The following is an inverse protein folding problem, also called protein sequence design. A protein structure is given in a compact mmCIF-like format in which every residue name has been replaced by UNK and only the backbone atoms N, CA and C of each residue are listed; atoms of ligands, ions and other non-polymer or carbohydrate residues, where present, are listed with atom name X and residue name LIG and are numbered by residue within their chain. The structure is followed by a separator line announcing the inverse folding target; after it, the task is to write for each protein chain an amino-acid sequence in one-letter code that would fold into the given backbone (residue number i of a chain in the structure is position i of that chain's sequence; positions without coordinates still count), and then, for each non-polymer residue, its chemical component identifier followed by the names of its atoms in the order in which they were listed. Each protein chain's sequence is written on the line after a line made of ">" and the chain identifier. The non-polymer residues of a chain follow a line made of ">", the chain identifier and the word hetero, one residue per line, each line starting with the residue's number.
data_IF_536939562470
#
_entry.id   IF_536939562470
#
_cell.length_a   1.000
_cell.length_b   1.000
_cell.length_c   1.000
_cell.angle_alpha   90.00
_cell.angle_beta   90.00
_cell.angle_gamma   90.00
#
_symmetry.space_group_name_H-M   'P 1'
#
loop_
_entity.id
_entity.type
_entity.pdbx_description
1 polymer ?
#
# COMPACT_ATOMS: atom_id res chain seq x y z
N UNK A 1 19.28 -28.87 26.15
CA UNK A 1 19.03 -29.05 25.06
C UNK A 1 18.14 -28.47 24.26
N UNK A 2 18.38 -27.09 23.74
CA UNK A 2 17.59 -26.18 23.25
C UNK A 2 16.88 -26.65 21.64
N UNK A 3 15.04 -26.19 22.05
CA UNK A 3 14.54 -26.36 21.38
C UNK A 3 14.93 -26.28 19.46
N UNK A 4 15.36 -26.72 18.60
CA UNK A 4 15.59 -26.26 17.34
C UNK A 4 14.40 -25.06 16.38
N UNK A 5 14.89 -23.87 16.01
CA UNK A 5 14.04 -23.48 15.00
C UNK A 5 13.53 -23.70 13.95
N UNK A 6 12.37 -24.29 13.71
CA UNK A 6 12.03 -24.51 12.45
C UNK A 6 11.79 -22.95 11.13
N UNK A 7 12.64 -23.34 10.38
CA UNK A 7 12.50 -22.77 9.10
C UNK A 7 11.01 -22.31 8.76
N UNK A 8 10.41 -20.98 8.25
CA UNK A 8 9.22 -20.78 7.82
C UNK A 8 8.95 -21.97 6.95
N UNK A 9 7.77 -22.17 6.66
CA UNK A 9 7.45 -23.24 5.95
C UNK A 9 7.23 -22.78 3.95
N UNK A 10 7.91 -22.70 3.55
CA UNK A 10 7.90 -22.53 1.67
C UNK A 10 6.41 -23.46 1.63
N UNK A 11 5.22 -22.56 1.88
CA UNK A 11 4.03 -23.08 1.16
C UNK A 11 4.20 -23.40 0.01
N UNK A 12 3.92 -24.97 -0.91
CA UNK A 12 3.39 -25.45 -2.17
C UNK A 12 1.91 -25.33 -2.06
N UNK A 13 1.57 -24.97 -3.24
CA UNK A 13 0.23 -24.77 -3.43
C UNK A 13 -0.33 -26.13 -3.41
N UNK A 14 -1.38 -26.83 -2.95
CA UNK A 14 -2.00 -28.43 -3.16
C UNK A 14 -2.43 -27.93 -4.53
N UNK A 15 -2.31 -29.19 -5.65
CA UNK A 15 -3.13 -29.53 -6.50
C UNK A 15 -4.72 -29.83 -5.98
N UNK A 16 -5.67 -29.35 -6.35
CA UNK A 16 -7.11 -29.26 -5.82
C UNK A 16 -7.72 -30.43 -6.86
N UNK A 17 -7.42 -31.55 -6.62
CA UNK A 17 -8.65 -32.82 -7.61
C UNK A 17 -9.83 -32.08 -7.60
N UNK A 18 -10.90 -32.31 -8.64
CA UNK A 18 -12.34 -31.43 -8.47
C UNK A 18 -12.74 -32.82 -8.12
N UNK A 19 -13.78 -33.06 -7.07
CA UNK A 19 -14.70 -34.02 -7.02
C UNK A 19 -16.08 -32.55 -7.04
N UNK A 20 -17.04 -32.99 -8.06
CA UNK A 20 -18.35 -32.19 -8.47
C UNK A 20 -19.62 -33.22 -7.53
N UNK A 21 -20.25 -32.09 -6.57
CA UNK A 21 -21.31 -33.17 -5.74
C UNK A 21 -22.24 -31.58 -5.99
N UNK A 22 -23.26 -31.66 -6.81
CA UNK A 22 -24.81 -31.13 -6.74
C UNK A 22 -25.35 -30.98 -5.74
N UNK A 23 -25.85 -30.22 -5.33
CA UNK A 23 -27.21 -30.07 -4.61
C UNK A 23 -27.35 -28.65 -4.24
N UNK A 24 -28.84 -28.27 -4.86
CA UNK A 24 -29.19 -27.30 -4.27
C UNK A 24 -30.38 -27.11 -3.58
N UNK A 25 -30.81 -25.70 -2.58
CA UNK A 25 -32.09 -25.87 -2.06
C UNK A 25 -32.40 -24.17 -2.31
N UNK A 26 -33.76 -23.89 -1.75
CA UNK A 26 -34.06 -22.57 -2.85
C UNK A 26 -34.16 -21.72 -1.71
N UNK A 27 -33.77 -20.18 -2.33
CA UNK A 27 -34.98 -18.99 -2.25
C UNK A 27 -35.04 -18.76 -0.28
N UNK A 28 -34.72 -17.46 0.08
CA UNK A 28 -35.40 -16.58 0.76
C UNK A 28 -34.64 -15.05 0.60
N UNK A 29 -35.32 -13.76 -0.02
CA UNK A 29 -34.89 -12.28 -0.18
C UNK A 29 -35.49 -11.61 0.54
N UNK A 30 -34.70 -10.89 1.31
CA UNK A 30 -35.09 -9.84 2.49
C UNK A 30 -35.02 -8.54 1.92
N UNK A 31 -34.88 -7.98 1.33
CA UNK A 31 -34.33 -6.51 1.08
C UNK A 31 -34.45 -5.80 2.51
N UNK A 32 -33.03 -5.66 2.97
CA UNK A 32 -32.66 -4.57 4.02
C UNK A 32 -31.81 -3.42 3.22
N UNK A 33 -32.49 -2.49 3.06
CA UNK A 33 -32.52 -0.97 3.10
C UNK A 33 -31.49 -0.17 4.13
N UNK A 34 -29.91 -0.48 3.67
CA UNK A 34 -28.93 0.54 4.21
C UNK A 34 -28.78 1.79 3.76
N UNK A 35 -29.33 2.44 4.52
CA UNK A 35 -28.93 4.25 4.53
C UNK A 35 -27.29 4.68 4.31
N UNK A 36 -26.80 5.12 3.06
CA UNK A 36 -26.36 5.89 2.89
C UNK A 36 -25.81 6.54 4.37
N UNK A 37 -24.55 6.76 5.20
CA UNK A 37 -24.31 7.83 6.39
C UNK A 37 -22.92 8.53 5.95
N UNK A 38 -22.74 9.51 5.31
CA UNK A 38 -21.28 10.47 4.97
C UNK A 38 -20.70 10.49 5.60
N UNK A 39 -19.70 9.84 5.06
CA UNK A 39 -18.22 10.12 6.37
C UNK A 39 -16.92 11.18 5.72
N UNK A 40 -17.53 11.78 5.02
CA UNK A 40 -16.69 13.45 4.66
C UNK A 40 -15.15 13.78 6.42
N UNK A 41 -14.71 12.40 6.72
CA UNK A 41 -13.89 13.21 7.61
C UNK A 41 -12.69 13.50 6.53
N UNK A 42 -11.95 14.34 5.57
CA UNK A 42 -10.91 14.49 5.17
C UNK A 42 -10.37 16.19 4.89
N UNK A 43 -11.16 16.87 5.99
CA UNK A 43 -11.12 18.16 5.43
C UNK A 43 -9.37 19.12 6.05
N UNK A 44 -9.00 18.08 7.35
CA UNK A 44 -8.08 18.80 8.22
C UNK A 44 -6.74 18.41 7.31
N UNK A 45 -6.51 17.38 6.39
CA UNK A 45 -5.24 17.14 5.75
C UNK A 45 -5.13 18.23 4.05
N UNK A 46 -6.69 18.49 3.59
CA UNK A 46 -6.92 18.86 2.88
C UNK A 46 -6.76 20.94 3.14
N UNK A 47 -7.03 21.28 3.81
CA UNK A 47 -6.33 22.43 3.95
C UNK A 47 -5.26 22.61 4.88
N UNK A 48 -4.54 21.61 5.51
CA UNK A 48 -2.78 21.60 5.37
C UNK A 48 -2.05 21.73 3.87
N UNK A 49 -2.59 21.38 2.52
CA UNK A 49 -2.04 20.97 1.83
C UNK A 49 -2.09 22.41 0.81
N UNK A 50 -3.68 23.03 0.94
CA UNK A 50 -4.25 23.94 0.67
C UNK A 50 -3.21 24.95 0.61
N UNK A 51 -2.62 25.47 2.10
CA UNK A 51 -1.80 26.38 2.45
C UNK A 51 -0.87 26.74 1.85
N UNK A 52 0.07 25.81 1.08
CA UNK A 52 1.39 26.18 0.73
C UNK A 52 1.23 26.67 -0.68
N UNK A 53 0.38 26.96 -1.36
CA UNK A 53 0.70 27.69 -2.98
C UNK A 53 -0.70 28.53 -3.68
N UNK A 54 -0.58 29.82 -3.89
CA UNK A 54 -1.31 30.90 -4.80
C UNK A 54 -1.05 30.02 -6.22
N UNK A 55 -2.40 29.72 -6.76
CA UNK A 55 -2.83 29.22 -8.74
C UNK A 55 -2.10 30.34 -9.42
N UNK A 56 -1.15 29.93 -10.18
CA UNK A 56 -0.83 31.24 -11.37
C UNK A 56 -1.53 30.37 -12.56
N UNK A 57 -1.81 31.95 -13.51
CA UNK A 57 -3.17 31.58 -14.32
C UNK A 57 -2.57 30.33 -15.56
N UNK A 58 -4.16 29.69 -15.44
CA UNK A 58 -4.41 28.89 -16.55
C UNK A 58 -4.51 29.54 -18.29
N UNK A 59 -3.36 28.81 -18.80
CA UNK A 59 -3.50 28.94 -20.02
C UNK A 59 -3.53 27.30 -20.89
N UNK A 60 -5.06 27.77 -21.81
CA UNK A 60 -5.66 26.54 -22.46
C UNK A 60 -5.15 26.61 -23.66
N UNK A 61 -4.45 25.66 -24.61
CA UNK A 61 -4.06 25.42 -25.65
C UNK A 61 -4.70 24.14 -26.24
N UNK A 62 -5.73 24.11 -27.14
CA UNK A 62 -6.61 23.07 -27.72
C UNK A 62 -5.92 22.60 -28.92
N UNK A 63 -5.21 21.31 -28.74
CA UNK A 63 -4.84 20.15 -29.46
C UNK A 63 -6.01 19.16 -30.04
N UNK A 64 -6.19 18.93 -31.16
CA UNK A 64 -6.78 17.77 -31.99
C UNK A 64 -6.09 16.49 -31.54
N UNK A 65 -6.61 15.38 -31.56
CA UNK A 65 -5.89 13.61 -31.04
C UNK A 65 -6.11 13.02 -32.50
N UNK A 66 -5.58 12.47 -32.96
CA UNK A 66 -5.73 11.46 -33.88
C UNK A 66 -5.99 9.68 -33.17
N UNK A 67 -6.80 9.13 -34.10
CA UNK A 67 -7.32 7.68 -33.43
C UNK A 67 -6.11 6.66 -33.26
N UNK A 68 -5.46 6.71 -32.57
CA UNK A 68 -4.56 5.06 -32.53
C UNK A 68 -5.11 4.42 -32.47
N UNK A 69 -4.73 3.13 -33.22
CA UNK A 69 -5.06 1.92 -33.25
C UNK A 69 -4.31 0.86 -31.93
N UNK A 70 -4.94 0.38 -31.02
CA UNK A 70 -4.16 -0.39 -29.92
C UNK A 70 -4.35 -1.47 -30.50
N UNK A 71 -2.86 -1.96 -30.52
CA UNK A 71 -2.18 -3.32 -31.18
C UNK A 71 -1.82 -3.59 -29.73
N UNK A 72 -2.34 -4.95 -28.74
CA UNK A 72 -1.68 -5.34 -27.54
C UNK A 72 -0.34 -6.14 -27.68
N UNK A 73 0.70 -5.58 -27.57
CA UNK A 73 1.82 -6.10 -27.58
C UNK A 73 2.11 -7.43 -26.50
N UNK A 74 2.09 -8.69 -26.99
CA UNK A 74 2.56 -9.55 -25.79
C UNK A 74 3.85 -9.32 -24.96
N UNK A 75 3.32 -8.72 -23.81
CA UNK A 75 4.85 -8.38 -22.98
C UNK A 75 5.44 -9.43 -22.69
N UNK A 76 6.64 -10.18 -23.18
CA UNK A 76 7.26 -11.09 -22.65
C UNK A 76 7.42 -10.36 -20.97
N UNK A 77 6.75 -11.26 -20.29
CA UNK A 77 7.63 -11.70 -18.59
C UNK A 77 8.32 -11.27 -18.26
N UNK A 78 9.03 -9.90 -18.56
CA UNK A 78 10.69 -9.42 -17.85
C UNK A 78 10.95 -9.83 -16.68
N UNK A 79 12.10 -10.99 -16.43
CA UNK A 79 11.68 -11.92 -15.20
C UNK A 79 11.96 -10.40 -13.61
N UNK A 80 11.50 -10.36 -13.17
CA UNK A 80 11.26 -9.64 -11.93
C UNK A 80 12.97 -9.26 -11.20
N UNK A 81 13.66 -8.27 -11.54
CA UNK A 81 14.66 -7.93 -10.61
C UNK A 81 15.28 -8.54 -9.63
N UNK A 82 16.15 -9.53 -9.84
CA UNK A 82 16.29 -10.77 -8.72
C UNK A 82 17.08 -9.61 -7.41
N UNK A 83 15.78 -9.79 -6.77
CA UNK A 83 15.91 -8.99 -4.88
C UNK A 83 17.55 -8.95 -4.17
N UNK A 84 18.24 -7.97 -4.09
CA UNK A 84 19.54 -8.37 -2.99
C UNK A 84 18.82 -7.28 -1.97
N UNK A 85 18.02 -8.28 -0.92
CA UNK A 85 17.60 -7.31 0.20
C UNK A 85 18.83 -6.31 0.58
N UNK A 86 18.81 -5.48 0.99
CA UNK A 86 19.37 -4.15 1.66
C UNK A 86 19.30 -5.26 3.31
N UNK A 87 20.31 -5.58 3.85
CA UNK A 87 20.11 -6.26 4.81
C UNK A 87 20.09 -4.97 6.16
N UNK A 88 19.15 -4.54 6.25
CA UNK A 88 18.60 -3.80 7.41
C UNK A 88 18.53 -4.67 8.78
N UNK A 89 19.48 -4.45 9.67
CA UNK A 89 19.36 -4.86 10.93
C UNK A 89 17.94 -6.05 11.15
N UNK A 90 17.84 -6.90 11.38
CA UNK A 90 16.36 -7.52 11.80
C UNK A 90 15.91 -7.48 12.89
N UNK A 91 16.65 -6.81 13.89
CA UNK A 91 16.69 -7.08 15.27
C UNK A 91 15.57 -6.31 16.07
N UNK A 92 15.17 -5.05 15.02
CA UNK A 92 14.66 -3.75 15.93
C UNK A 92 13.41 -3.57 15.55
N UNK A 93 12.77 -4.72 15.36
CA UNK A 93 11.05 -5.04 15.19
C UNK A 93 9.87 -5.78 16.30
N UNK A 94 10.64 -6.01 17.18
CA UNK A 94 10.05 -6.35 18.09
C UNK A 94 8.61 -5.46 19.34
N UNK A 95 8.77 -4.85 17.95
CA UNK A 95 7.49 -3.78 19.10
C UNK A 95 6.00 -4.07 18.99
N UNK A 96 5.70 -2.76 19.86
CA UNK A 96 4.05 -2.37 19.27
C UNK A 96 3.71 -3.01 18.08
N UNK A 97 2.58 -2.75 17.51
CA UNK A 97 2.34 -2.70 16.20
C UNK A 97 2.49 -1.47 15.30
N UNK A 98 2.20 -0.60 16.32
CA UNK A 98 2.72 0.96 15.97
C UNK A 98 4.13 1.35 15.86
N UNK A 99 5.10 0.55 16.48
CA UNK A 99 6.52 0.52 16.21
C UNK A 99 6.81 0.15 15.32
N UNK A 100 6.12 -0.93 14.59
CA UNK A 100 6.64 -1.39 13.69
C UNK A 100 6.46 -0.49 11.77
N UNK A 101 4.77 -0.30 12.23
CA UNK A 101 4.29 1.06 11.06
C UNK A 101 5.22 2.31 11.27
N UNK A 102 6.01 2.83 12.15
CA UNK A 102 6.76 3.76 12.20
C UNK A 102 7.71 3.34 11.64
N UNK A 103 9.01 2.26 12.04
CA UNK A 103 9.75 1.63 11.48
C UNK A 103 9.82 1.70 9.56
N UNK A 104 8.18 1.41 9.19
CA UNK A 104 8.64 1.40 7.51
C UNK A 104 8.22 2.68 6.78
N UNK A 105 7.74 3.88 7.74
CA UNK A 105 7.70 5.50 7.33
C UNK A 105 8.96 5.87 7.85
N UNK A 106 9.64 5.48 8.60
CA UNK A 106 11.49 6.10 8.62
C UNK A 106 11.85 5.43 8.18
N UNK A 107 11.64 4.02 7.53
CA UNK A 107 12.83 3.55 6.11
C UNK A 107 13.07 4.45 5.01
N UNK A 108 11.30 4.48 4.81
CA UNK A 108 10.94 5.40 3.32
C UNK A 108 12.00 7.10 3.57
N UNK A 109 11.47 7.65 4.78
CA UNK A 109 12.19 8.48 4.81
C UNK A 109 13.63 8.65 5.02
N UNK A 110 14.70 7.74 5.16
CA UNK A 110 15.47 7.50 5.44
C UNK A 110 16.24 7.31 4.01
N UNK A 111 15.59 6.39 2.77
CA UNK A 111 15.88 6.16 1.29
C UNK A 111 15.74 7.53 0.83
N UNK A 112 14.61 8.54 1.13
CA UNK A 112 14.62 9.38 0.48
C UNK A 112 15.44 11.11 0.44
N UNK A 113 16.07 10.80 2.18
CA UNK A 113 17.01 11.79 2.71
C UNK A 113 18.05 11.23 2.07
N UNK A 114 18.58 10.23 1.72
CA UNK A 114 19.93 9.25 1.63
C UNK A 114 20.33 9.79 0.17
N UNK A 115 19.04 8.91 -1.03
CA UNK A 115 19.55 8.88 -2.10
C UNK A 115 19.21 10.40 -2.59
N UNK A 116 18.54 11.12 -2.29
CA UNK A 116 17.77 12.24 -3.41
C UNK A 116 18.34 13.61 -2.40
N UNK A 117 19.13 13.57 -1.24
CA UNK A 117 19.79 14.71 -0.43
C UNK A 117 18.26 15.43 -0.67
N UNK A 118 17.05 14.66 -0.20
CA UNK A 118 15.64 15.50 0.37
C UNK A 118 15.81 16.19 2.01
N UNK A 119 14.75 16.94 2.00
CA UNK A 119 14.18 17.42 3.04
C UNK A 119 13.00 17.00 3.22
N UNK A 120 12.78 15.69 3.72
CA UNK A 120 11.94 15.11 4.24
C UNK A 120 11.02 15.29 5.54
N UNK A 121 9.75 15.91 5.33
CA UNK A 121 8.93 16.08 6.63
C UNK A 121 7.91 14.95 6.99
N UNK A 122 7.42 13.79 8.09
CA UNK A 122 6.62 13.58 8.28
C UNK A 122 5.30 13.65 9.29
N UNK A 123 4.17 13.56 8.57
CA UNK A 123 3.32 13.57 10.04
C UNK A 123 2.53 12.77 10.40
N UNK A 124 2.60 12.79 11.69
CA UNK A 124 1.91 11.06 12.14
C UNK A 124 0.70 11.15 12.43
N UNK A 125 -0.02 10.32 11.74
CA UNK A 125 -1.97 10.28 12.31
C UNK A 125 -1.61 9.15 13.15
N UNK A 126 -2.48 9.25 13.86
CA UNK A 126 -3.36 7.08 14.77
C UNK A 126 -2.87 6.32 13.36
N UNK A 127 -3.11 5.10 14.31
CA UNK A 127 -3.96 3.96 13.36
C UNK A 127 -5.31 4.53 13.48
N UNK A 128 -5.72 3.90 12.21
CA UNK A 128 -7.01 4.05 11.26
C UNK A 128 -7.08 5.54 10.75
N UNK A 129 -6.04 6.29 11.00
CA UNK A 129 -5.56 7.21 10.47
C UNK A 129 -4.74 7.47 9.10
N UNK A 130 -4.07 8.99 8.30
CA UNK A 130 -3.52 9.39 7.54
C UNK A 130 -1.71 9.63 8.06
N UNK A 131 -1.14 8.51 7.96
CA UNK A 131 0.31 9.63 8.19
C UNK A 131 1.12 9.91 6.45
N UNK A 132 1.30 11.49 6.66
CA UNK A 132 1.88 12.01 5.37
C UNK A 132 3.34 11.80 5.72
N UNK A 133 4.01 11.94 4.37
CA UNK A 133 5.49 11.96 3.93
C UNK A 133 5.65 12.91 2.70
N UNK A 134 6.37 14.18 3.16
CA UNK A 134 6.80 15.54 2.51
C UNK A 134 7.63 15.39 1.72
N UNK A 135 8.40 15.19 0.97
CA UNK A 135 10.02 14.95 0.34
C UNK A 135 10.37 16.69 -0.37
N UNK A 136 11.10 17.09 0.40
CA UNK A 136 11.45 18.24 -1.38
C UNK A 136 12.66 17.85 -1.61
N UNK A 137 13.16 17.68 -3.29
CA UNK A 137 14.08 17.61 -3.57
C UNK A 137 14.41 18.42 -4.64
N UNK A 138 15.56 18.54 -5.02
CA UNK A 138 16.59 19.38 -5.96
C UNK A 138 16.47 18.48 -7.16
N UNK A 139 16.13 18.83 -8.47
CA UNK A 139 16.14 18.30 -9.65
C UNK A 139 14.88 18.49 -10.71
N UNK A 140 14.99 17.89 -11.71
CA UNK A 140 13.87 17.72 -12.82
C UNK A 140 12.56 16.59 -12.64
N UNK A 141 11.79 16.75 -13.22
CA UNK A 141 10.50 15.92 -12.92
C UNK A 141 11.17 14.34 -13.06
N UNK A 142 12.46 13.84 -13.92
CA UNK A 142 12.37 12.80 -13.85
C UNK A 142 12.79 11.73 -12.31
N UNK A 143 13.63 13.11 -11.78
CA UNK A 143 14.22 12.85 -10.45
C UNK A 143 13.24 12.30 -9.41
N UNK A 144 11.96 13.37 -9.34
CA UNK A 144 11.35 13.23 -8.40
C UNK A 144 10.42 11.91 -9.11
N UNK A 145 9.91 11.36 -9.82
CA UNK A 145 9.51 9.92 -10.58
C UNK A 145 10.29 8.94 -9.83
N UNK A 146 11.78 8.86 -10.24
CA UNK A 146 12.57 8.17 -9.70
C UNK A 146 12.42 7.76 -8.19
N UNK A 147 12.52 9.11 -7.33
CA UNK A 147 12.30 9.10 -5.79
C UNK A 147 10.66 8.36 -5.22
N UNK A 148 9.59 9.27 -6.25
CA UNK A 148 8.75 7.95 -6.20
C UNK A 148 8.53 6.79 -6.16
N UNK A 149 9.17 6.15 -6.86
CA UNK A 149 9.30 4.53 -7.00
C UNK A 149 10.24 3.92 -6.05
N UNK A 150 11.28 4.73 -5.57
CA UNK A 150 11.95 4.59 -4.36
C UNK A 150 11.28 4.26 -3.23
N UNK A 151 10.72 5.23 -2.74
CA UNK A 151 9.60 5.53 -1.89
C UNK A 151 8.60 4.05 -1.68
N UNK A 152 8.13 3.80 -3.14
CA UNK A 152 7.20 2.79 -3.03
C UNK A 152 8.09 1.43 -2.97
N UNK A 153 9.42 1.54 -3.13
CA UNK A 153 10.22 0.02 -3.08
C UNK A 153 10.71 -0.08 -1.93
N UNK A 154 10.83 1.13 -1.18
CA UNK A 154 11.54 1.12 0.29
C UNK A 154 9.98 0.70 1.16
N UNK A 155 9.16 1.04 1.09
CA UNK A 155 8.01 1.03 1.93
C UNK A 155 6.92 -0.51 1.64
N UNK A 156 7.76 -1.62 0.47
CA UNK A 156 7.17 -3.01 0.36
C UNK A 156 8.77 -3.40 1.01
N UNK A 157 9.86 -2.94 0.52
CA UNK A 157 10.72 -3.83 1.04
C UNK A 157 10.80 -3.86 2.79
N UNK A 158 10.44 -2.78 3.78
CA UNK A 158 10.16 -2.52 4.89
C UNK A 158 9.07 -3.11 5.84
N UNK A 159 8.01 -3.25 4.62
CA UNK A 159 7.16 -4.36 5.05
C UNK A 159 6.76 -5.67 4.87
N UNK A 160 7.72 -6.15 4.27
CA UNK A 160 8.85 -7.71 3.67
C UNK A 160 9.18 -8.02 4.93
N UNK A 161 9.79 -7.09 5.69
CA UNK A 161 11.34 -7.15 6.91
C UNK A 161 10.23 -7.32 8.08
N UNK A 162 8.86 -6.85 8.29
CA UNK A 162 7.97 -6.70 9.63
C UNK A 162 7.26 -7.95 9.57
N UNK A 163 6.89 -8.51 10.64
CA UNK A 163 6.41 -9.60 10.96
C UNK A 163 4.77 -9.45 10.92
N UNK A 164 4.07 -8.44 11.47
CA UNK A 164 2.74 -7.48 11.76
C UNK A 164 2.42 -6.52 11.15
N UNK A 165 3.19 -6.17 9.82
CA UNK A 165 2.74 -5.19 8.84
C UNK A 165 3.40 -5.67 7.54
N UNK A 166 1.47 -5.07 6.73
CA UNK A 166 2.07 -5.66 5.32
C UNK A 166 1.11 -4.06 4.75
N UNK A 167 1.89 -3.57 3.24
CA UNK A 167 1.04 -3.21 2.46
C UNK A 167 0.02 -3.94 1.96
N UNK A 168 -1.09 -3.43 1.91
CA UNK A 168 -2.39 -3.81 1.35
C UNK A 168 -2.52 -4.33 0.28
N UNK A 169 -2.91 -5.26 -0.83
CA UNK A 169 -2.74 -5.57 -2.43
C UNK A 169 -1.18 -5.77 -2.90
N UNK A 170 0.02 -5.75 -2.12
CA UNK A 170 1.23 -6.51 -2.70
C UNK A 170 1.81 -7.22 -3.63
N UNK A 171 0.35 -8.14 -3.68
CA UNK A 171 0.24 -8.88 -5.15
C UNK A 171 -0.81 -8.33 -6.09
N UNK A 172 -0.70 -7.67 -5.95
CA UNK A 172 -1.83 -6.80 -7.19
C UNK A 172 -1.44 -5.06 -7.42
N UNK A 173 -2.43 -4.07 -6.67
CA UNK A 173 -1.91 -2.88 -7.24
C UNK A 173 -1.70 -1.90 -5.90
N UNK A 174 -0.59 -2.33 -5.13
CA UNK A 174 -0.64 -1.65 -3.44
C UNK A 174 -0.75 0.01 -3.62
N UNK A 175 -0.21 0.75 -4.76
CA UNK A 175 0.42 2.24 -4.80
C UNK A 175 -1.58 2.74 -4.95
N UNK A 176 -2.05 3.93 -4.92
CA UNK A 176 -2.97 4.38 -5.64
C UNK A 176 -1.86 5.56 -6.04
N UNK A 177 -1.43 6.47 -7.56
CA UNK A 177 -0.83 7.50 -7.66
C UNK A 177 -1.64 9.39 -7.18
N UNK A 178 -1.25 10.08 -6.42
CA UNK A 178 -1.96 11.47 -6.23
C UNK A 178 -1.19 12.14 -6.53
N UNK A 179 -1.57 12.44 -8.12
CA UNK A 179 -0.76 13.60 -8.37
C UNK A 179 0.47 12.92 -9.29
N UNK A 180 1.42 13.64 -10.19
CA UNK A 180 2.41 13.08 -10.86
C UNK A 180 3.04 12.81 -10.14
N UNK A 181 3.87 13.08 -8.63
CA UNK A 181 4.45 12.68 -8.42
C UNK A 181 4.45 12.53 -6.19
N UNK A 182 3.29 12.24 -6.09
CA UNK A 182 2.57 11.62 -4.92
C UNK A 182 2.07 9.97 -5.44
N UNK A 183 1.94 9.21 -4.25
CA UNK A 183 1.59 8.35 -4.05
C UNK A 183 0.22 8.18 -2.69
N UNK A 184 -0.25 7.42 -2.86
CA UNK A 184 -1.22 6.35 -1.46
C UNK A 184 -1.18 5.14 -1.28
N UNK A 185 -0.75 4.53 -0.47
CA UNK A 185 -1.46 3.24 0.12
C UNK A 185 -1.93 2.73 1.62
N UNK A 186 -2.84 1.60 1.72
CA UNK A 186 -2.87 1.26 2.91
C UNK A 186 -2.08 0.24 3.35
N UNK A 187 -1.51 0.29 4.64
CA UNK A 187 -0.72 -0.37 5.67
C UNK A 187 -1.74 -0.97 6.65
N UNK A 188 -1.61 -2.07 6.39
CA UNK A 188 -2.68 -2.84 7.67
C UNK A 188 -1.77 -3.47 9.09
N UNK A 189 -2.05 -3.39 9.94
CA UNK A 189 -1.21 -4.01 10.78
C UNK A 189 -1.99 -5.74 11.33
N UNK A 190 -1.41 -6.83 10.80
CA UNK A 190 -2.16 -7.69 11.51
C UNK A 190 -1.20 -7.94 12.86
N UNK A 191 -2.17 -8.25 14.09
CA UNK A 191 -2.23 -8.93 15.56
C UNK A 191 -1.72 -10.23 15.14
N UNK A 192 -0.67 -10.59 16.37
CA UNK A 192 -0.30 -12.33 15.99
C UNK A 192 -0.98 -13.05 16.45
N UNK A 193 -2.09 -12.68 17.19
CA UNK A 193 -3.33 -13.47 17.76
C UNK A 193 -4.10 -13.71 16.52
N UNK A 194 -3.94 -12.45 15.59
CA UNK A 194 -5.28 -12.84 14.29
C UNK A 194 -4.93 -13.60 13.57
N UNK A 195 -3.09 -13.95 13.20
CA UNK A 195 -3.04 -14.49 12.00
C UNK A 195 -3.59 -15.78 11.45
N UNK A 196 -3.95 -16.26 12.18
CA UNK A 196 -4.38 -17.94 11.61
C UNK A 196 -5.63 -17.86 11.34
N UNK A 197 -6.43 -16.58 11.54
CA UNK A 197 -7.97 -16.45 11.37
C UNK A 197 -8.31 -15.49 9.88
N UNK A 198 -7.10 -14.80 9.64
CA UNK A 198 -6.94 -13.39 8.75
C UNK A 198 -7.59 -13.57 7.17
N UNK A 199 -7.86 -13.02 6.64
CA UNK A 199 -8.80 -13.08 5.06
C UNK A 199 -6.95 -12.61 4.42
N UNK A 200 -6.34 -13.54 3.97
CA UNK A 200 -4.81 -13.19 3.02
C UNK A 200 -4.92 -12.86 1.62
N UNK A 201 -6.69 -12.91 1.17
CA UNK A 201 -7.11 -12.53 -0.04
C UNK A 201 -7.35 -10.67 -0.04
N UNK A 202 -7.61 -10.46 1.48
CA UNK A 202 -7.48 -8.82 1.63
C UNK A 202 -6.38 -8.25 1.71
N UNK A 203 -5.47 -9.03 1.88
CA UNK A 203 -3.56 -8.38 2.43
C UNK A 203 -3.43 -8.59 0.92
N UNK A 204 -3.22 -9.46 -0.52
CA UNK A 204 -2.68 -9.95 -1.21
C UNK A 204 -3.19 -8.65 -2.56
N UNK A 205 -4.50 -8.99 -2.35
CA UNK A 205 -5.24 -8.45 -3.54
C UNK A 205 -5.70 -6.60 -3.00
N UNK A 206 -5.51 -6.46 -2.07
CA UNK A 206 -6.61 -5.53 -1.57
C UNK A 206 -7.59 -5.28 -0.97
N UNK A 207 -8.46 -6.86 -1.73
CA UNK A 207 -10.09 -7.26 -1.51
C UNK A 207 -10.21 -8.60 -1.82
N UNK A 208 -11.38 -8.59 -0.89
CA UNK A 208 -11.90 -10.74 -0.60
C UNK A 208 -12.99 -10.41 -1.82
N UNK A 209 -13.27 -11.04 -2.88
CA UNK A 209 -14.07 -11.65 -3.66
C UNK A 209 -15.61 -11.95 -2.27
N UNK A 210 -15.24 -13.06 -1.92
CA UNK A 210 -16.18 -13.83 -0.54
C UNK A 210 -16.56 -12.49 0.59
N UNK A 211 -15.95 -11.30 0.63
CA UNK A 211 -16.79 -10.02 1.68
C UNK A 211 -17.80 -9.85 2.79
N UNK A 212 -18.75 -10.54 1.90
CA UNK A 212 -20.14 -10.72 1.99
C UNK A 212 -20.26 -12.63 3.22
N UNK A 213 -19.47 -13.40 2.44
CA UNK A 213 -19.87 -14.47 3.04
C UNK A 213 -18.22 -14.83 3.24
N UNK A 214 -17.02 -14.61 3.60
CA UNK A 214 -15.75 -14.78 4.08
C UNK A 214 -16.10 -14.79 5.04
N UNK A 215 -15.68 -16.38 6.14
CA UNK A 215 -15.62 -16.69 7.56
C UNK A 215 -14.31 -16.23 8.32
N UNK A 216 -13.23 -15.65 7.34
CA UNK A 216 -11.90 -15.31 7.95
C UNK A 216 -11.86 -13.85 8.28
N UNK A 217 -11.01 -13.02 9.12
CA UNK A 217 -10.87 -11.86 9.67
C UNK A 217 -10.30 -11.02 8.54
N UNK A 218 -11.32 -9.79 8.50
CA UNK A 218 -10.66 -8.74 7.41
C UNK A 218 -10.32 -7.43 8.13
N UNK A 219 -8.80 -6.65 8.23
CA UNK A 219 -9.10 -5.38 8.91
C UNK A 219 -9.89 -4.62 8.72
N UNK A 220 -10.11 -3.92 10.10
CA UNK A 220 -10.97 -3.13 9.52
C UNK A 220 -10.00 -2.00 10.23
N UNK A 221 -11.08 -0.75 10.04
CA UNK A 221 -10.32 0.78 9.84
C UNK A 221 -9.36 1.13 11.35
N UNK A 222 -9.37 0.85 12.85
CA UNK A 222 -8.42 0.86 13.42
C UNK A 222 -7.71 -0.16 13.28
N UNK A 223 -7.31 -1.23 12.19
CA UNK A 223 -6.34 -2.29 11.86
C UNK A 223 -5.23 -1.87 10.70
N UNK A 224 -5.73 -0.37 10.01
CA UNK A 224 -5.06 0.52 8.78
C UNK A 224 -4.56 1.31 9.09
N UNK A 225 -4.00 2.07 8.13
CA UNK A 225 -3.43 3.23 8.10
C UNK A 225 -2.72 3.83 6.70
N UNK A 226 -3.50 4.76 6.30
CA UNK A 226 -3.32 5.58 5.20
C UNK A 226 -1.97 6.35 4.98
N UNK A 227 -0.75 5.63 3.76
CA UNK A 227 0.34 6.24 4.13
C UNK A 227 0.12 7.01 3.17
N UNK A 228 0.68 8.14 2.92
CA UNK A 228 0.77 9.43 1.81
C UNK A 228 1.58 9.90 1.63
N UNK A 229 2.33 9.73 0.85
CA UNK A 229 3.82 10.10 0.01
C UNK A 229 3.98 11.71 -1.03
N UNK A 230 4.51 12.66 -0.98
CA UNK A 230 4.09 13.67 -1.64
C UNK A 230 5.55 14.35 -2.21
N UNK A 231 6.00 14.44 -3.41
CA UNK A 231 7.18 14.61 -3.69
C UNK A 231 7.18 16.03 -4.68
N UNK A 232 7.83 17.09 -3.30
CA UNK A 232 7.79 18.22 -4.33
C UNK A 232 9.59 18.51 -4.88
N UNK A 233 9.62 19.58 -5.87
CA UNK A 233 10.42 19.82 -6.79
C UNK A 233 10.85 21.30 -6.25
N UNK A 234 12.24 21.60 -5.91
CA UNK A 234 12.60 22.74 -6.19
C UNK A 234 13.13 23.22 -7.30
N UNK A 235 12.91 24.07 -7.90
CA UNK A 235 12.92 24.73 -8.92
C UNK A 235 14.72 25.25 -9.18
#
# INVERSE_FOLDING_TARGET
>A
TPRSSSVPRSWRPDDASTTAGDDTPAISSHLSTCSQSDCDSNSALDAFLRRAFVPETLVQDTQDHPVYTFMCPTAICEAAPRFVPRTLPCEVLAGSAWTQVRGIVVAVQQALETEYEAEVSVSWGPMGGATGIVAVIKGGPEQAHDAKEVAKATLLEAAALSESVYVMGYLAQPFRDFGETGFKCWVGNLHHAKSDCVCWDTFQKGFCPRRATCRWYHLDTPDLMRVIVQIHRVP
#
